data_IF_285704736127
#
_entry.id   IF_285704736127
#
_cell.length_a   1.000
_cell.length_b   1.000
_cell.length_c   1.000
_cell.angle_alpha   90.00
_cell.angle_beta   90.00
_cell.angle_gamma   90.00
#
_symmetry.space_group_name_H-M   'P 1'
#
loop_
_entity.id
_entity.type
_entity.pdbx_description
1 polymer ?
#
# COMPACT_ATOMS: atom_id res chain seq x y z
N UNK A 1 -3.31 -20.97 26.04
CA UNK A 1 -2.53 -20.70 28.02
C UNK A 1 -3.60 -22.01 28.10
N UNK A 2 -2.68 -22.31 29.44
CA UNK A 2 -3.41 -23.49 30.10
C UNK A 2 -3.46 -23.14 31.80
N UNK A 3 -4.31 -22.53 32.11
CA UNK A 3 -4.26 -22.38 33.97
C UNK A 3 -4.95 -24.04 34.48
N UNK A 4 -3.75 -24.29 35.53
CA UNK A 4 -4.10 -25.05 36.63
C UNK A 4 -5.05 -24.37 37.95
N UNK A 5 -6.66 -24.86 38.29
CA UNK A 5 -6.92 -24.81 39.32
C UNK A 5 -7.15 -25.85 40.21
N UNK A 6 -7.52 -25.91 41.36
CA UNK A 6 -7.20 -26.82 42.50
C UNK A 6 -9.14 -25.99 43.02
N UNK A 7 -10.01 -27.38 43.45
CA UNK A 7 -10.90 -27.24 44.52
C UNK A 7 -11.02 -28.12 45.61
N UNK A 8 -11.38 -27.09 46.64
CA UNK A 8 -11.27 -28.10 47.63
C UNK A 8 -12.00 -27.93 48.58
N UNK A 9 -12.84 -29.41 49.43
CA UNK A 9 -14.08 -29.29 49.77
C UNK A 9 -14.08 -28.88 51.67
N UNK A 10 -12.66 -28.09 52.01
CA UNK A 10 -12.69 -27.86 52.98
C UNK A 10 -12.88 -28.78 54.23
N UNK A 11 -13.01 -30.02 54.07
CA UNK A 11 -12.83 -31.22 55.42
C UNK A 11 -11.14 -32.16 54.88
N UNK A 12 -10.00 -31.54 53.82
CA UNK A 12 -8.84 -32.67 53.68
C UNK A 12 -9.18 -33.12 52.29
N UNK A 13 -10.16 -32.76 51.49
CA UNK A 13 -9.96 -33.58 50.11
C UNK A 13 -9.87 -32.18 48.94
N UNK A 14 -9.24 -32.23 48.22
CA UNK A 14 -8.92 -31.79 47.14
C UNK A 14 -8.82 -32.96 45.47
N UNK A 15 -9.40 -31.72 44.84
CA UNK A 15 -9.10 -32.06 43.38
C UNK A 15 -8.58 -30.90 42.55
N UNK A 16 -7.91 -31.26 41.42
CA UNK A 16 -7.33 -30.50 40.33
C UNK A 16 -7.53 -30.93 39.23
N UNK A 17 -7.73 -29.25 38.29
CA UNK A 17 -7.80 -29.80 36.82
C UNK A 17 -7.37 -28.34 35.93
N UNK A 18 -7.18 -29.20 34.74
CA UNK A 18 -6.98 -28.02 33.35
C UNK A 18 -7.98 -26.95 33.08
N UNK A 19 -7.90 -25.61 32.88
CA UNK A 19 -8.44 -24.63 32.03
C UNK A 19 -7.75 -24.16 30.54
N UNK A 20 -8.23 -25.03 29.78
CA UNK A 20 -7.06 -24.72 28.94
C UNK A 20 -8.34 -23.39 27.28
N UNK A 21 -7.38 -22.04 27.54
CA UNK A 21 -8.07 -20.88 26.51
C UNK A 21 -7.30 -21.33 25.55
N UNK A 22 -7.91 -21.95 24.38
CA UNK A 22 -7.71 -21.51 23.00
C UNK A 22 -7.90 -20.50 22.48
N UNK A 23 -7.00 -19.56 21.92
CA UNK A 23 -7.00 -17.82 21.21
C UNK A 23 -6.91 -18.61 19.59
N UNK A 24 -7.90 -18.30 19.01
CA UNK A 24 -7.64 -18.32 17.37
C UNK A 24 -7.51 -16.83 16.30
N UNK A 25 -6.18 -17.00 15.85
CA UNK A 25 -6.41 -15.10 14.86
C UNK A 25 -6.96 -15.38 13.81
N UNK A 26 -7.17 -14.40 13.33
CA UNK A 26 -7.63 -14.36 12.25
C UNK A 26 -6.93 -13.86 11.12
N UNK A 27 -7.11 -13.86 9.44
CA UNK A 27 -6.46 -13.05 8.88
C UNK A 27 -7.17 -11.65 8.44
N UNK A 28 -6.57 -10.33 9.17
CA UNK A 28 -7.30 -9.41 8.96
C UNK A 28 -5.74 -8.98 7.59
N UNK A 29 -6.83 -7.81 6.82
CA UNK A 29 -6.32 -7.18 5.93
C UNK A 29 -5.72 -6.16 6.01
N UNK A 30 -4.77 -6.06 5.02
CA UNK A 30 -3.98 -5.01 4.93
C UNK A 30 -4.55 -3.87 5.32
N UNK A 31 -4.59 -2.37 5.95
CA UNK A 31 -4.63 -1.03 5.92
C UNK A 31 -3.67 -0.23 4.16
N UNK A 32 -4.35 -0.15 3.54
CA UNK A 32 -3.29 0.91 2.63
C UNK A 32 -3.91 2.18 2.83
N UNK A 33 -2.49 2.99 2.66
CA UNK A 33 -2.68 4.66 3.05
C UNK A 33 -2.24 5.43 1.95
N UNK A 34 -2.89 6.08 1.56
CA UNK A 34 -2.91 7.49 0.25
C UNK A 34 -1.27 8.05 0.31
N UNK A 35 -0.80 7.80 -0.67
CA UNK A 35 0.60 8.57 -1.04
C UNK A 35 0.75 9.51 -2.19
N UNK A 36 1.26 10.47 -1.76
CA UNK A 36 1.77 11.99 -2.79
C UNK A 36 2.95 11.93 -3.12
N UNK A 37 3.72 12.32 -3.93
CA UNK A 37 4.34 13.30 -4.69
C UNK A 37 4.53 14.09 -6.13
N UNK A 38 5.45 14.69 -6.02
CA UNK A 38 5.66 15.73 -6.68
C UNK A 38 6.67 16.15 -7.71
N UNK A 39 6.62 16.77 -8.68
CA UNK A 39 6.87 16.78 -10.27
C UNK A 39 7.14 18.45 -10.69
N UNK A 40 7.99 18.64 -10.83
CA UNK A 40 7.96 20.15 -11.90
C UNK A 40 8.14 20.27 -13.30
N UNK A 41 7.47 20.76 -13.96
CA UNK A 41 7.64 20.64 -15.21
C UNK A 41 8.99 21.09 -16.20
N UNK A 42 9.57 22.12 -15.02
CA UNK A 42 10.52 22.64 -15.92
C UNK A 42 11.94 22.14 -15.85
N UNK A 43 12.53 20.77 -15.89
CA UNK A 43 14.32 20.37 -15.51
C UNK A 43 14.63 21.10 -17.67
N UNK A 44 15.30 21.87 -17.17
CA UNK A 44 16.50 22.48 -18.27
C UNK A 44 15.95 21.86 -20.18
N UNK A 45 15.24 20.83 -20.05
CA UNK A 45 14.27 21.04 -21.52
C UNK A 45 13.27 20.04 -22.22
N UNK A 46 12.49 20.06 -22.96
CA UNK A 46 11.38 19.42 -23.48
C UNK A 46 11.73 18.15 -23.88
N UNK A 47 12.94 17.44 -23.71
CA UNK A 47 13.55 16.27 -23.98
C UNK A 47 13.89 15.71 -22.64
N UNK A 48 14.32 16.13 -21.31
CA UNK A 48 14.45 15.72 -20.16
C UNK A 48 13.48 15.43 -19.56
N UNK A 49 13.72 13.66 -19.52
CA UNK A 49 12.66 13.17 -18.82
C UNK A 49 12.75 13.63 -17.12
N UNK A 50 11.71 13.79 -16.55
CA UNK A 50 11.78 14.68 -15.10
C UNK A 50 10.82 13.47 -14.07
N UNK A 51 11.30 12.60 -14.12
CA UNK A 51 10.82 11.45 -13.08
C UNK A 51 10.94 11.60 -11.93
N UNK A 52 9.77 11.33 -10.81
CA UNK A 52 9.81 10.92 -9.57
C UNK A 52 9.75 9.57 -9.31
N UNK A 53 9.96 9.17 -8.27
CA UNK A 53 10.03 7.99 -7.76
C UNK A 53 9.72 7.48 -6.09
N UNK A 54 9.15 6.50 -5.42
CA UNK A 54 8.75 5.97 -4.07
C UNK A 54 8.41 4.78 -4.08
N UNK A 55 7.85 4.60 -3.00
CA UNK A 55 7.19 3.18 -2.34
C UNK A 55 5.91 3.10 -2.15
N UNK A 56 4.61 2.78 -2.78
CA UNK A 56 3.68 2.94 -2.07
C UNK A 56 2.86 2.18 -0.81
N UNK A 57 3.97 1.01 -0.88
CA UNK A 57 3.89 0.16 0.72
C UNK A 57 4.54 0.87 1.87
N UNK A 58 5.01 1.58 1.86
CA UNK A 58 6.27 2.25 2.81
C UNK A 58 5.63 2.66 3.99
N UNK A 59 4.18 3.53 3.94
CA UNK A 59 3.61 4.12 5.11
C UNK A 59 1.94 2.23 5.03
N UNK A 60 1.92 1.70 4.53
CA UNK A 60 1.30 0.61 4.78
C UNK A 60 1.64 -0.23 6.01
N UNK A 61 0.20 -1.01 6.29
CA UNK A 61 0.57 -1.86 7.71
C UNK A 61 -0.72 -3.14 7.61
N UNK A 62 -0.05 -4.08 7.86
CA UNK A 62 -0.68 -5.12 8.53
C UNK A 62 -0.75 -4.85 9.92
N UNK A 63 -2.00 -6.05 10.60
CA UNK A 63 -2.19 -6.48 12.32
C UNK A 63 -1.33 -7.42 12.14
N UNK A 64 -1.38 -8.35 11.27
CA UNK A 64 -1.15 -9.79 10.82
C UNK A 64 0.60 -9.59 11.16
N UNK A 65 1.07 -10.43 12.03
CA UNK A 65 2.42 -10.65 11.84
C UNK A 65 3.78 -11.32 11.12
N UNK A 66 4.54 -11.10 9.91
CA UNK A 66 5.19 -11.69 9.69
C UNK A 66 4.40 -12.22 7.70
N UNK A 67 3.44 -11.30 7.96
CA UNK A 67 2.67 -10.96 6.90
C UNK A 67 3.62 -9.88 5.43
N UNK A 68 3.78 -10.48 3.98
CA UNK A 68 4.14 -9.89 3.21
C UNK A 68 3.31 -9.19 1.94
N UNK A 69 3.71 -7.87 1.94
CA UNK A 69 2.93 -6.90 1.05
C UNK A 69 2.98 -6.64 -0.27
N UNK A 70 2.35 -6.83 -1.19
CA UNK A 70 2.61 -6.51 -2.57
C UNK A 70 1.43 -5.90 -3.04
N UNK A 71 2.07 -4.86 -4.40
CA UNK A 71 0.64 -4.34 -5.21
C UNK A 71 0.53 -5.50 -6.29
N UNK A 72 -1.13 -5.68 -5.83
CA UNK A 72 -1.82 -6.87 -6.47
C UNK A 72 -2.61 -6.41 -7.51
N UNK A 73 -2.78 -5.00 -8.11
CA UNK A 73 -3.64 -4.15 -8.61
C UNK A 73 -3.35 -2.82 -9.19
N UNK A 74 -3.03 -2.16 -10.54
CA UNK A 74 -2.87 -0.71 -10.43
C UNK A 74 -4.47 -0.64 -11.50
N UNK A 75 -5.01 0.51 -10.58
CA UNK A 75 -6.69 1.09 -11.41
C UNK A 75 -7.64 -0.16 -11.41
N UNK A 76 -7.37 -1.32 -10.63
CA UNK A 76 -8.44 -1.99 -10.53
C UNK A 76 -8.17 -3.38 -11.45
N UNK A 77 -6.11 -3.65 -12.26
CA UNK A 77 -6.43 -4.38 -13.13
C UNK A 77 -4.84 -5.03 -12.19
N UNK A 78 -5.02 -6.32 -11.93
CA UNK A 78 -3.58 -7.25 -11.97
C UNK A 78 -2.21 -7.21 -13.26
N UNK A 79 -2.90 -6.45 -14.36
CA UNK A 79 -2.39 -6.61 -16.03
C UNK A 79 -1.69 -5.40 -15.67
N UNK A 80 -1.87 -4.20 -15.10
CA UNK A 80 -1.28 -2.82 -14.64
C UNK A 80 0.03 -3.13 -13.94
N UNK A 81 0.10 -4.01 -13.23
CA UNK A 81 1.51 -4.26 -12.20
C UNK A 81 2.52 -4.34 -13.38
N UNK A 82 3.62 -3.74 -12.93
CA UNK A 82 5.01 -3.49 -13.67
C UNK A 82 5.08 -3.54 -14.86
N UNK A 83 3.91 -2.53 -15.55
CA UNK A 83 3.63 -1.67 -16.74
C UNK A 83 3.14 -0.73 -16.73
N UNK A 84 4.13 0.03 -17.77
CA UNK A 84 3.76 1.91 -18.06
C UNK A 84 1.61 1.91 -18.13
N UNK A 85 1.60 2.88 -17.49
CA UNK A 85 0.16 3.47 -17.62
C UNK A 85 0.23 5.08 -17.45
N UNK A 86 -0.39 5.41 -18.68
CA UNK A 86 -0.41 6.76 -19.15
C UNK A 86 -1.59 7.13 -18.68
N UNK A 87 -0.84 8.20 -17.43
CA UNK A 87 -2.43 8.94 -16.88
C UNK A 87 -2.39 10.41 -17.91
N UNK A 88 -2.64 11.18 -17.21
CA UNK A 88 -3.28 12.62 -18.50
C UNK A 88 -2.16 13.51 -18.76
N UNK A 89 -0.51 13.63 -17.45
CA UNK A 89 0.20 14.11 -17.58
C UNK A 89 0.95 13.57 -17.46
N UNK A 90 1.54 12.33 -17.60
CA UNK A 90 2.71 11.39 -17.28
C UNK A 90 2.66 9.86 -17.39
N UNK A 91 3.49 9.33 -17.47
CA UNK A 91 3.49 7.67 -17.33
C UNK A 91 4.04 7.20 -16.38
N UNK A 92 3.25 6.45 -15.49
CA UNK A 92 3.71 5.83 -14.49
C UNK A 92 3.84 4.46 -14.55
N UNK A 93 5.06 3.67 -13.88
CA UNK A 93 5.51 2.37 -13.60
C UNK A 93 5.43 1.62 -12.29
N UNK A 94 4.33 0.77 -11.97
CA UNK A 94 4.24 0.70 -10.65
C UNK A 94 4.25 -0.99 -10.33
N UNK A 95 5.83 -1.18 -9.94
CA UNK A 95 6.39 -2.52 -9.42
C UNK A 95 4.94 -3.46 -8.36
N UNK A 96 4.91 -4.35 -8.08
CA UNK A 96 4.23 -5.37 -7.11
C UNK A 96 5.52 -5.32 -5.66
N UNK A 97 6.32 -4.83 -5.91
CA UNK A 97 7.29 -4.49 -4.69
C UNK A 97 6.83 -3.09 -4.11
N UNK A 98 5.82 -2.32 -4.86
CA UNK A 98 5.34 -1.11 -4.24
C UNK A 98 6.14 0.07 -4.90
N UNK A 99 7.67 -0.55 -5.41
CA UNK A 99 8.42 0.70 -5.94
C UNK A 99 7.75 1.47 -7.38
N UNK A 100 7.67 2.66 -7.38
CA UNK A 100 7.10 3.21 -8.64
C UNK A 100 8.16 4.42 -9.02
N UNK A 101 8.41 4.42 -10.58
CA UNK A 101 8.85 6.16 -11.23
C UNK A 101 7.32 6.40 -12.13
N UNK A 102 6.92 7.78 -11.86
CA UNK A 102 6.29 8.42 -12.66
C UNK A 102 7.34 9.31 -13.60
N UNK A 103 7.21 9.93 -15.00
CA UNK A 103 7.59 10.57 -15.47
C UNK A 103 6.56 11.62 -15.95
N UNK A 104 6.72 12.69 -15.55
CA UNK A 104 6.12 13.57 -16.59
C UNK A 104 5.77 13.94 -18.09
N UNK A 105 5.08 13.93 -18.80
CA UNK A 105 5.31 14.22 -20.28
C UNK A 105 5.41 15.88 -20.43
N UNK A 106 6.54 16.57 -20.64
CA UNK A 106 7.16 17.91 -20.49
C UNK A 106 6.58 18.20 -21.76
N UNK A 107 6.30 17.10 -22.55
CA UNK A 107 5.77 17.94 -24.66
C UNK A 107 4.53 18.01 -24.33
N UNK A 108 3.68 17.97 -23.36
CA UNK A 108 2.37 18.24 -23.53
C UNK A 108 2.09 19.54 -23.12
N UNK A 109 1.37 20.23 -24.00
CA UNK A 109 0.97 21.23 -24.33
C UNK A 109 0.31 22.21 -22.88
N UNK A 110 -0.86 21.11 -22.64
CA UNK A 110 -1.04 21.65 -21.41
C UNK A 110 -0.23 21.37 -20.03
N UNK A 111 0.85 21.03 -19.59
CA UNK A 111 1.83 20.99 -18.41
C UNK A 111 2.65 22.45 -18.91
N UNK A 112 2.99 22.57 -20.57
CA UNK A 112 3.71 23.74 -21.21
C UNK A 112 3.14 25.28 -20.75
N UNK A 113 1.72 24.90 -20.45
CA UNK A 113 0.62 26.16 -20.33
C UNK A 113 0.63 26.75 -19.02
N UNK A 114 1.46 25.82 -17.67
CA UNK A 114 0.82 26.17 -16.20
C UNK A 114 1.65 27.23 -16.04
N UNK A 115 0.74 28.21 -15.24
CA UNK A 115 1.32 29.68 -14.86
C UNK A 115 2.20 29.19 -13.83
N UNK A 116 3.11 30.36 -13.19
CA UNK A 116 3.36 30.43 -11.78
C UNK A 116 2.54 29.70 -10.84
N UNK A 117 2.81 28.80 -9.96
CA UNK A 117 1.86 28.79 -8.98
C UNK A 117 0.89 27.46 -9.45
N UNK A 118 0.51 27.33 -10.53
CA UNK A 118 -0.16 26.22 -10.96
C UNK A 118 0.00 25.40 -10.97
N UNK A 119 -0.80 23.98 -10.82
CA UNK A 119 -0.45 22.76 -10.35
C UNK A 119 -1.85 21.78 -11.35
N UNK A 120 -1.42 20.70 -11.45
CA UNK A 120 -2.33 19.60 -12.28
C UNK A 120 -2.07 17.93 -11.64
N UNK A 121 -2.82 17.19 -11.65
CA UNK A 121 -2.95 16.01 -10.94
C UNK A 121 -3.16 14.70 -12.01
N UNK A 122 -2.38 13.68 -11.88
CA UNK A 122 -3.02 12.23 -11.53
C UNK A 122 -3.31 11.24 -10.61
N UNK A 123 -4.09 10.33 -10.70
CA UNK A 123 -4.32 9.68 -9.55
C UNK A 123 -3.93 8.32 -10.13
N UNK A 124 -3.52 7.41 -9.35
CA UNK A 124 -3.85 6.07 -9.92
C UNK A 124 -4.23 5.52 -8.40
N UNK A 125 -4.74 4.46 -8.48
CA UNK A 125 -5.53 3.53 -7.40
C UNK A 125 -4.19 2.10 -7.45
N UNK A 126 -4.17 2.15 -6.53
CA UNK A 126 -3.53 0.48 -6.09
C UNK A 126 -3.70 -0.56 -5.03
N UNK A 127 -3.88 -1.85 -4.96
CA UNK A 127 -4.01 -2.83 -4.03
C UNK A 127 -3.13 -3.48 -3.58
N UNK A 128 -2.70 -3.35 -2.20
CA UNK A 128 -2.06 -3.74 -1.48
C UNK A 128 -2.73 -4.92 -0.92
N UNK A 129 -1.98 -6.62 -1.62
CA UNK A 129 -2.45 -7.41 -0.94
C UNK A 129 -1.48 -8.48 0.37
N UNK A 130 -2.43 -8.84 1.39
CA UNK A 130 -1.16 -9.45 2.21
C UNK A 130 -0.72 -10.72 1.61
N UNK A 131 -1.17 -11.37 1.12
CA UNK A 131 -0.71 -12.52 -0.08
C UNK A 131 -1.72 -13.87 0.65
N UNK A 132 -2.42 -13.42 2.18
CA UNK A 132 -3.24 -14.52 2.78
C UNK A 132 -4.88 -14.76 2.57
N UNK A 133 -4.91 -13.26 1.70
CA UNK A 133 -6.26 -13.45 0.84
C UNK A 133 -7.09 -11.89 1.59
N UNK A 134 -6.27 -10.65 2.31
CA UNK A 134 -6.85 -9.73 2.71
C UNK A 134 -6.48 -8.75 1.85
N UNK A 135 -6.86 -7.97 1.44
CA UNK A 135 -6.55 -6.66 0.43
C UNK A 135 -7.45 -5.06 0.46
N UNK A 136 -6.22 -4.39 0.72
CA UNK A 136 -7.09 -3.02 0.70
C UNK A 136 -6.25 -2.06 -0.76
N UNK A 137 -7.56 -0.73 -0.71
CA UNK A 137 -6.71 -0.03 -1.91
C UNK A 137 -6.34 1.16 -1.47
N UNK A 138 -5.42 2.27 -1.73
CA UNK A 138 -5.57 3.48 -1.26
C UNK A 138 -5.23 4.31 -2.87
N UNK A 139 -4.60 5.52 -3.12
CA UNK A 139 -4.26 6.10 -4.19
C UNK A 139 -3.12 6.82 -3.82
N UNK A 140 -2.27 7.00 -5.28
CA UNK A 140 -1.02 7.36 -5.55
C UNK A 140 -1.18 8.71 -6.47
N UNK A 141 -0.86 10.09 -5.38
CA UNK A 141 -1.27 11.27 -6.56
C UNK A 141 0.09 11.73 -6.74
N UNK A 142 -0.17 12.12 -7.84
CA UNK A 142 1.26 13.01 -8.76
C UNK A 142 0.72 14.61 -8.65
N UNK A 143 1.28 15.37 -8.52
CA UNK A 143 1.22 16.93 -8.42
C UNK A 143 2.48 17.04 -9.29
#
# INVERSE_FOLDING_TARGET
DVFRYTNSDNHGGSSSANLTITITGTNDAPVAVADAAAVKEDTNTLADPNPVSGNVLSNDTDVDNGDTHSVSAVNGSAGNVGNDLVGTYGTLHLNSDGSYSYTLDNGLASVQQLAEGATVTDVFSYTNSDNHGGSSSANLTIT
#
